data_IF_312482188535
#
_entry.id   IF_312482188535
#
_cell.length_a   1.000
_cell.length_b   1.000
_cell.length_c   1.000
_cell.angle_alpha   90.00
_cell.angle_beta   90.00
_cell.angle_gamma   90.00
#
_symmetry.space_group_name_H-M   'P 1'
#
loop_
_entity.id
_entity.type
_entity.pdbx_description
1 polymer ?
#
# COMPACT_ATOMS: atom_id res chain seq x y z
N UNK A 1 -33.46 21.93 -51.02
CA UNK A 1 -34.68 21.60 -50.16
C UNK A 1 -34.40 21.12 -48.71
N UNK A 2 -35.13 21.53 -47.88
CA UNK A 2 -35.48 20.91 -46.54
C UNK A 2 -34.22 21.29 -45.40
N UNK A 3 -34.61 22.64 -44.88
CA UNK A 3 -33.75 23.07 -43.39
C UNK A 3 -33.91 22.27 -42.14
N UNK A 4 -33.86 22.65 -40.77
CA UNK A 4 -34.15 22.35 -39.64
C UNK A 4 -33.90 21.34 -38.96
N UNK A 5 -33.14 21.22 -37.47
CA UNK A 5 -33.31 21.92 -36.78
C UNK A 5 -31.77 22.13 -35.59
N UNK A 6 -31.35 23.04 -35.47
CA UNK A 6 -30.57 23.12 -33.84
C UNK A 6 -31.09 23.79 -32.62
N UNK A 7 -31.46 22.85 -31.67
CA UNK A 7 -32.19 23.46 -30.26
C UNK A 7 -31.28 24.32 -29.26
N UNK A 8 -31.10 25.84 -28.97
CA UNK A 8 -31.01 26.38 -28.22
C UNK A 8 -31.94 26.30 -27.05
N UNK A 9 -31.11 25.98 -25.98
CA UNK A 9 -31.66 26.04 -24.60
C UNK A 9 -31.48 27.54 -23.78
N UNK A 10 -32.57 28.69 -23.74
CA UNK A 10 -32.27 29.72 -22.84
C UNK A 10 -33.02 29.30 -21.55
N UNK A 11 -32.60 29.82 -20.49
CA UNK A 11 -33.62 30.36 -19.71
C UNK A 11 -32.64 31.14 -18.75
N UNK A 12 -32.88 32.76 -18.35
CA UNK A 12 -33.63 33.56 -17.72
C UNK A 12 -33.18 33.69 -16.36
N UNK A 13 -32.61 35.04 -16.34
CA UNK A 13 -33.05 36.00 -15.42
C UNK A 13 -34.13 36.21 -14.49
N UNK A 14 -34.27 35.78 -13.89
CA UNK A 14 -35.27 36.87 -12.86
C UNK A 14 -34.80 37.29 -11.36
N UNK A 15 -34.17 38.91 -11.29
CA UNK A 15 -34.61 39.35 -10.13
C UNK A 15 -35.57 39.60 -9.47
N UNK A 16 -36.29 39.77 -8.62
CA UNK A 16 -36.10 41.06 -7.15
C UNK A 16 -37.23 40.70 -6.51
N UNK A 17 -36.80 40.70 -5.07
CA UNK A 17 -36.73 41.89 -4.28
C UNK A 17 -37.34 41.71 -2.55
N UNK A 18 -36.59 42.35 -1.98
CA UNK A 18 -36.45 42.46 -0.68
C UNK A 18 -37.60 42.07 0.42
N UNK A 19 -37.32 41.47 1.71
CA UNK A 19 -38.41 42.36 2.86
C UNK A 19 -37.05 42.23 4.50
N UNK A 20 -37.27 42.99 5.08
CA UNK A 20 -36.92 43.60 6.24
C UNK A 20 -36.93 43.21 7.31
N UNK A 21 -35.59 42.63 8.37
CA UNK A 21 -35.85 42.42 9.62
C UNK A 21 -34.45 42.22 10.03
N UNK A 22 -34.53 43.34 10.77
CA UNK A 22 -34.01 44.07 12.10
C UNK A 22 -33.51 42.72 12.97
N UNK A 23 -31.85 42.63 13.08
CA UNK A 23 -31.12 43.30 13.38
C UNK A 23 -31.21 42.51 15.97
N UNK A 24 -29.82 42.31 15.46
CA UNK A 24 -29.54 42.39 16.97
C UNK A 24 -27.74 42.14 17.18
N UNK A 25 -26.84 42.77 17.50
CA UNK A 25 -25.97 42.36 18.52
C UNK A 25 -24.35 41.19 17.89
N UNK A 26 -23.63 42.42 17.36
CA UNK A 26 -22.42 41.72 17.58
C UNK A 26 -21.47 42.21 19.01
N UNK A 27 -21.98 41.37 19.62
CA UNK A 27 -20.92 41.28 20.60
C UNK A 27 -18.94 40.22 20.08
N UNK A 28 -17.99 41.28 20.13
CA UNK A 28 -16.92 40.08 20.26
C UNK A 28 -16.62 39.14 21.58
N UNK A 29 -16.90 38.13 21.05
CA UNK A 29 -16.36 37.00 22.11
C UNK A 29 -14.72 37.21 22.09
N UNK A 30 -14.08 37.39 23.36
CA UNK A 30 -12.73 37.24 23.54
C UNK A 30 -12.27 36.01 23.07
N UNK A 31 -11.08 35.99 22.10
CA UNK A 31 -10.46 34.69 21.93
C UNK A 31 -9.86 34.16 22.79
N UNK A 32 -10.57 33.03 23.02
CA UNK A 32 -10.21 31.58 24.09
C UNK A 32 -8.94 31.21 23.31
N UNK A 33 -7.44 31.01 24.18
CA UNK A 33 -6.78 30.01 23.43
C UNK A 33 -7.09 28.78 23.33
N UNK A 34 -6.63 27.92 22.25
CA UNK A 34 -6.67 26.65 22.16
C UNK A 34 -6.40 25.52 23.05
N UNK A 35 -6.83 25.24 23.86
CA UNK A 35 -5.91 24.26 24.48
C UNK A 35 -5.35 23.36 24.43
N UNK A 36 -3.92 23.30 24.66
CA UNK A 36 -3.46 21.91 24.08
C UNK A 36 -4.42 20.70 24.04
N UNK A 37 -4.59 19.94 22.99
CA UNK A 37 -5.15 18.84 22.64
C UNK A 37 -4.68 17.93 23.87
N UNK A 38 -5.33 17.40 24.73
CA UNK A 38 -4.82 16.24 25.49
C UNK A 38 -4.24 15.21 24.87
N UNK A 39 -2.95 14.65 25.82
CA UNK A 39 -2.24 13.35 24.95
C UNK A 39 -3.48 11.85 25.03
N UNK A 40 -3.69 11.61 23.51
CA UNK A 40 -4.40 10.47 23.47
C UNK A 40 -3.91 9.71 24.15
N UNK A 41 -4.47 9.09 25.26
CA UNK A 41 -4.21 7.69 25.78
C UNK A 41 -3.52 6.54 25.25
N UNK A 42 -2.74 5.80 25.36
CA UNK A 42 -2.83 4.64 25.24
C UNK A 42 -4.02 3.69 24.69
N UNK A 43 -4.35 2.87 23.96
CA UNK A 43 -5.92 2.39 23.42
C UNK A 43 -5.77 1.09 25.09
N UNK A 44 -6.63 1.42 25.59
CA UNK A 44 -6.53 0.14 26.35
C UNK A 44 -7.64 -1.31 25.41
N UNK A 45 -8.08 -1.99 26.42
CA UNK A 45 -8.97 -3.07 25.35
C UNK A 45 -10.07 -2.93 24.98
N UNK A 46 -10.49 -1.17 25.34
CA UNK A 46 -11.57 -0.53 24.87
C UNK A 46 -11.26 -0.11 23.43
N UNK A 47 -10.41 -0.83 22.45
CA UNK A 47 -10.44 -0.23 20.98
C UNK A 47 -11.42 -1.55 20.51
N UNK A 48 -11.83 -2.46 20.81
CA UNK A 48 -12.92 -3.36 20.29
C UNK A 48 -14.20 -3.01 20.71
N UNK A 49 -14.35 -1.37 20.99
CA UNK A 49 -15.39 -1.10 20.98
C UNK A 49 -15.70 0.13 19.85
N UNK A 50 -14.72 0.30 18.88
CA UNK A 50 -14.43 0.86 17.37
C UNK A 50 -15.07 -0.37 16.79
N UNK A 51 -16.46 -0.33 16.13
CA UNK A 51 -16.87 -1.16 15.30
C UNK A 51 -16.07 -1.20 14.26
N UNK A 52 -15.40 -2.78 14.17
CA UNK A 52 -14.80 -3.20 13.07
C UNK A 52 -16.38 -3.06 12.00
N UNK A 53 -16.13 -1.95 10.99
CA UNK A 53 -17.23 -2.16 10.12
C UNK A 53 -16.89 -3.19 9.16
N UNK A 54 -18.70 -3.81 9.50
CA UNK A 54 -18.80 -5.02 8.62
C UNK A 54 -18.49 -4.71 6.98
N UNK A 55 -17.41 -5.63 6.39
CA UNK A 55 -17.02 -5.34 5.13
C UNK A 55 -18.42 -5.61 4.33
N UNK A 56 -18.59 -4.03 3.47
CA UNK A 56 -20.39 -4.62 2.78
C UNK A 56 -20.38 -5.75 1.45
N UNK A 57 -19.18 -6.00 1.20
CA UNK A 57 -18.51 -6.94 0.15
C UNK A 57 -17.32 -8.27 0.32
N UNK A 58 -17.90 -9.29 0.19
CA UNK A 58 -17.13 -10.25 0.31
C UNK A 58 -16.87 -11.18 -0.81
N UNK A 59 -15.43 -11.75 -1.41
CA UNK A 59 -15.29 -12.86 -2.40
C UNK A 59 -15.81 -13.70 -1.81
N UNK A 60 -16.02 -14.65 -2.99
CA UNK A 60 -16.70 -15.77 -2.73
C UNK A 60 -15.90 -16.97 -4.09
N UNK A 61 -16.10 -18.15 -3.44
CA UNK A 61 -15.66 -19.48 -4.80
C UNK A 61 -16.38 -18.99 -5.75
N UNK A 62 -17.46 -18.57 -6.23
CA UNK A 62 -17.99 -18.19 -7.22
C UNK A 62 -17.39 -17.55 -7.79
N UNK A 63 -17.00 -16.30 -7.39
CA UNK A 63 -15.89 -15.00 -8.19
C UNK A 63 -14.79 -15.44 -8.71
N UNK A 64 -14.56 -16.90 -8.15
CA UNK A 64 -12.86 -17.11 -8.49
C UNK A 64 -12.88 -17.79 -9.59
N UNK A 65 -11.83 -17.80 -10.79
CA UNK A 65 -11.74 -18.43 -11.57
C UNK A 65 -11.29 -19.89 -11.26
N UNK A 66 -11.52 -21.27 -11.65
CA UNK A 66 -10.57 -22.47 -11.63
C UNK A 66 -9.76 -22.70 -12.12
N UNK A 67 -8.53 -21.65 -12.13
CA UNK A 67 -7.59 -21.96 -13.30
C UNK A 67 -6.51 -22.35 -12.20
N UNK A 68 -6.12 -24.01 -12.18
CA UNK A 68 -5.45 -24.61 -11.67
C UNK A 68 -5.38 -24.42 -10.61
N UNK A 69 -6.10 -23.65 -9.45
CA UNK A 69 -6.60 -24.30 -7.89
C UNK A 69 -6.84 -24.66 -7.72
N UNK A 70 -6.29 -25.84 -6.40
CA UNK A 70 -6.88 -27.26 -6.18
C UNK A 70 -7.73 -26.59 -4.52
N UNK A 71 -8.45 -27.15 -4.37
CA UNK A 71 -9.41 -26.87 -3.25
C UNK A 71 -8.47 -27.26 -1.76
N UNK A 72 -7.94 -26.36 -0.63
CA UNK A 72 -7.42 -26.66 0.31
C UNK A 72 -8.14 -27.84 1.33
N UNK A 73 -7.38 -28.97 1.71
CA UNK A 73 -9.09 -29.95 2.41
C UNK A 73 -8.77 -29.12 4.24
N UNK A 74 -7.62 -29.13 4.41
CA UNK A 74 -7.31 -28.64 5.53
C UNK A 74 -7.85 -27.00 6.21
N UNK A 75 -8.42 -26.23 6.71
CA UNK A 75 -9.51 -25.53 7.18
C UNK A 75 -7.83 -24.24 7.38
N UNK A 76 -7.65 -23.18 6.72
CA UNK A 76 -7.19 -22.10 7.30
C UNK A 76 -7.78 -21.58 8.45
N UNK A 77 -6.85 -21.12 9.64
CA UNK A 77 -6.99 -20.17 10.35
C UNK A 77 -7.16 -18.20 10.29
N UNK A 78 -8.77 -18.14 9.87
CA UNK A 78 -8.32 -16.77 9.48
C UNK A 78 -8.70 -16.28 10.87
N UNK A 79 -8.18 -14.29 11.20
CA UNK A 79 -8.50 -13.66 11.90
C UNK A 79 -10.06 -13.23 12.42
N UNK A 80 -10.16 -12.69 13.50
CA UNK A 80 -11.35 -12.49 13.53
C UNK A 80 -11.10 -11.23 13.42
N UNK A 81 -12.23 -10.34 12.82
CA UNK A 81 -11.89 -8.75 12.98
C UNK A 81 -11.42 -7.77 13.89
N UNK A 82 -11.67 -8.50 15.04
CA UNK A 82 -10.35 -7.43 16.51
C UNK A 82 -9.24 -8.47 16.21
N UNK A 83 -9.37 -9.31 16.13
CA UNK A 83 -7.52 -10.14 15.98
C UNK A 83 -6.81 -9.22 14.55
N UNK A 84 -7.45 -8.86 13.68
CA UNK A 84 -7.02 -8.20 12.23
C UNK A 84 -6.67 -6.76 12.40
N UNK A 85 -7.67 -6.02 13.61
CA UNK A 85 -7.48 -4.79 13.59
C UNK A 85 -6.18 -4.62 15.19
N UNK A 86 -6.58 -4.90 15.98
CA UNK A 86 -5.55 -5.30 17.12
C UNK A 86 -3.91 -5.94 16.81
N UNK A 87 -4.13 -6.31 15.79
CA UNK A 87 -2.72 -7.05 15.00
C UNK A 87 -1.92 -5.69 15.12
N UNK A 88 -0.45 -6.09 15.71
CA UNK A 88 0.47 -5.18 15.22
C UNK A 88 1.52 -6.18 14.11
N UNK A 89 1.44 -5.65 12.82
CA UNK A 89 2.07 -6.44 11.69
C UNK A 89 3.63 -6.48 12.25
N UNK A 90 3.89 -5.32 12.64
CA UNK A 90 5.46 -5.52 12.99
C UNK A 90 5.77 -6.52 14.40
N UNK A 91 4.44 -6.75 15.19
CA UNK A 91 4.80 -7.68 16.49
C UNK A 91 4.77 -9.67 15.91
N UNK A 92 4.28 -9.55 14.14
CA UNK A 92 4.18 -10.22 14.10
C UNK A 92 6.04 -11.07 13.84
N UNK A 93 6.99 -9.71 13.83
CA UNK A 93 7.87 -10.38 13.29
C UNK A 93 9.12 -10.54 14.59
N UNK A 94 8.63 -10.93 16.15
CA UNK A 94 8.90 -11.31 17.35
C UNK A 94 9.62 -12.37 17.56
N UNK A 95 9.12 -13.50 16.49
CA UNK A 95 9.51 -14.95 16.93
C UNK A 95 10.75 -15.36 16.23
N UNK A 96 11.43 -16.01 16.99
CA UNK A 96 12.65 -16.31 16.42
C UNK A 96 12.81 -17.39 14.85
N UNK A 97 13.68 -16.50 14.07
CA UNK A 97 14.23 -17.41 12.85
C UNK A 97 13.47 -19.14 12.88
N UNK A 98 14.06 -19.69 13.62
CA UNK A 98 13.60 -21.31 13.87
C UNK A 98 12.50 -21.58 14.40
N UNK A 99 11.59 -20.77 14.92
CA UNK A 99 10.30 -20.94 15.28
C UNK A 99 9.11 -20.46 14.52
N UNK A 100 9.28 -19.75 13.55
CA UNK A 100 8.56 -19.41 12.03
C UNK A 100 9.29 -20.46 11.28
N UNK A 101 9.98 -21.38 11.05
CA UNK A 101 10.53 -21.89 10.10
C UNK A 101 9.77 -23.59 11.04
N UNK A 102 9.83 -23.58 11.92
CA UNK A 102 8.75 -24.77 12.67
C UNK A 102 7.14 -24.53 12.39
N UNK A 103 6.89 -23.39 13.16
CA UNK A 103 5.29 -23.14 12.30
C UNK A 103 4.65 -23.53 11.23
N UNK A 104 5.62 -22.76 9.86
CA UNK A 104 5.91 -22.77 8.77
C UNK A 104 5.27 -24.37 8.66
N UNK A 105 6.30 -25.61 8.57
CA UNK A 105 6.42 -26.91 8.20
C UNK A 105 5.60 -27.39 9.22
N UNK A 106 4.52 -26.97 10.26
CA UNK A 106 3.62 -27.99 11.07
C UNK A 106 2.01 -27.48 10.12
N UNK A 107 2.30 -26.10 9.22
CA UNK A 107 1.26 -25.75 8.84
C UNK A 107 0.84 -26.88 7.72
N UNK A 108 -0.29 -27.06 8.17
CA UNK A 108 -0.78 -28.40 7.57
C UNK A 108 -1.96 -27.82 6.21
N UNK A 109 -2.42 -26.50 6.19
CA UNK A 109 -2.93 -25.97 4.92
C UNK A 109 -2.55 -25.88 4.34
N UNK A 110 -1.05 -25.11 4.21
CA UNK A 110 0.09 -25.15 2.69
C UNK A 110 0.01 -26.81 2.40
N UNK A 111 -0.16 -28.05 2.51
CA UNK A 111 -0.24 -28.89 2.29
C UNK A 111 -1.15 -29.31 1.11
N UNK A 112 -1.36 -29.76 0.31
CA UNK A 112 -1.96 -30.34 -0.58
C UNK A 112 -2.02 -32.38 -0.68
N UNK A 113 -3.15 -32.82 -0.22
CA UNK A 113 -3.58 -34.43 -0.28
C UNK A 113 -2.26 -35.43 -0.75
N UNK A 114 -1.72 -34.92 -1.54
CA UNK A 114 -0.46 -35.64 -1.52
C UNK A 114 0.82 -35.20 -0.87
N UNK A 115 0.65 -34.60 -0.19
CA UNK A 115 1.66 -34.00 0.68
C UNK A 115 3.11 -32.75 0.18
N UNK A 116 2.68 -32.32 -1.05
CA UNK A 116 3.48 -31.73 -1.71
C UNK A 116 3.07 -30.18 -1.17
N UNK A 117 3.60 -29.40 -0.83
CA UNK A 117 3.41 -27.80 -0.58
C UNK A 117 2.67 -26.92 -1.55
N UNK A 118 1.58 -26.14 -1.13
CA UNK A 118 1.36 -24.98 -2.47
C UNK A 118 2.23 -24.12 -2.43
N UNK A 119 3.07 -23.72 -3.93
CA UNK A 119 3.33 -22.33 -3.73
C UNK A 119 2.74 -21.19 -3.71
N UNK A 120 1.49 -20.91 -3.70
CA UNK A 120 0.87 -19.70 -3.45
C UNK A 120 -0.92 -20.11 -3.04
N UNK A 121 -1.49 -19.08 -2.09
CA UNK A 121 -2.81 -19.67 -1.75
C UNK A 121 -3.71 -18.64 -2.02
N UNK A 122 -5.06 -18.71 -2.39
CA UNK A 122 -6.05 -17.45 -2.10
C UNK A 122 -6.74 -18.59 -0.93
N UNK A 123 -7.10 -17.10 -0.19
CA UNK A 123 -8.01 -17.27 1.04
C UNK A 123 -9.04 -16.19 0.94
N UNK A 124 -10.10 -16.58 1.23
CA UNK A 124 -11.41 -16.24 1.32
C UNK A 124 -11.61 -15.41 2.59
N UNK A 125 -12.99 -14.62 2.60
CA UNK A 125 -13.32 -14.03 4.31
C UNK A 125 -14.24 -15.47 4.72
N UNK A 126 -14.55 -16.78 4.26
CA UNK A 126 -15.11 -17.13 4.81
C UNK A 126 -14.33 -18.72 5.52
N UNK A 127 -13.00 -18.55 5.06
CA UNK A 127 -11.63 -19.27 5.06
C UNK A 127 -11.85 -20.62 4.21
N UNK A 128 -12.66 -20.56 3.22
CA UNK A 128 -12.46 -21.42 2.26
C UNK A 128 -10.81 -20.85 1.54
N UNK A 129 -10.32 -21.53 0.90
CA UNK A 129 -8.75 -21.49 0.50
C UNK A 129 -8.55 -22.66 -0.49
N UNK A 130 -7.62 -21.69 -1.87
CA UNK A 130 -7.27 -22.92 -2.78
C UNK A 130 -5.70 -22.65 -2.83
N UNK A 131 -4.76 -23.57 -3.37
CA UNK A 131 -3.71 -23.66 -3.22
C UNK A 131 -3.42 -23.68 -4.64
N UNK A 132 -2.11 -23.46 -5.36
CA UNK A 132 -1.85 -24.09 -6.47
C UNK A 132 -0.29 -24.52 -6.23
N UNK A 133 -0.11 -25.32 -7.00
CA UNK A 133 0.93 -26.33 -6.98
C UNK A 133 1.91 -25.63 -8.00
N UNK A 134 3.62 -25.83 -7.90
CA UNK A 134 4.14 -25.06 -9.39
C UNK A 134 4.20 -23.70 -9.55
N UNK A 135 5.29 -23.27 -10.19
CA UNK A 135 5.23 -22.11 -10.29
C UNK A 135 3.63 -21.60 -11.61
N UNK A 136 3.72 -20.06 -11.31
CA UNK A 136 2.57 -19.62 -12.07
C UNK A 136 2.74 -19.78 -13.61
N UNK A 137 2.10 -19.94 -14.69
CA UNK A 137 1.87 -19.15 -15.86
C UNK A 137 2.56 -18.15 -16.19
N UNK A 138 3.04 -18.41 -17.17
CA UNK A 138 3.84 -17.43 -18.03
C UNK A 138 2.84 -16.60 -18.01
N UNK A 139 3.17 -15.18 -17.73
CA UNK A 139 2.51 -13.61 -18.21
C UNK A 139 3.09 -13.36 -19.36
N UNK A 140 2.44 -12.13 -19.92
CA UNK A 140 2.70 -11.54 -21.56
C UNK A 140 3.95 -10.37 -20.62
N UNK A 141 5.25 -10.09 -21.29
CA UNK A 141 6.09 -9.20 -20.27
C UNK A 141 5.68 -7.98 -20.07
N UNK A 142 5.89 -6.68 -19.26
CA UNK A 142 5.39 -5.76 -19.35
C UNK A 142 7.02 -5.00 -20.23
N UNK A 143 6.67 -4.02 -20.62
CA UNK A 143 7.38 -3.10 -21.49
C UNK A 143 7.40 -1.97 -21.11
N UNK A 144 8.06 -0.61 -22.09
CA UNK A 144 7.74 0.26 -21.97
C UNK A 144 6.45 0.40 -23.30
N UNK A 145 5.99 -0.37 -24.14
CA UNK A 145 4.85 0.02 -25.58
C UNK A 145 3.70 -0.19 -24.74
N UNK A 146 3.71 -1.01 -23.54
CA UNK A 146 2.40 -1.16 -22.84
C UNK A 146 2.42 -0.50 -21.32
N UNK A 147 3.58 0.51 -21.07
CA UNK A 147 3.46 1.24 -20.01
C UNK A 147 3.67 0.50 -19.13
N UNK A 148 4.57 -0.54 -18.79
CA UNK A 148 4.78 -1.51 -18.06
C UNK A 148 3.31 -2.40 -17.42
N UNK A 149 2.22 -2.21 -18.35
CA UNK A 149 1.05 -2.39 -17.34
C UNK A 149 0.40 -1.37 -16.94
N UNK A 150 0.72 -0.08 -16.69
CA UNK A 150 0.12 0.81 -16.01
C UNK A 150 -1.12 1.70 -16.86
N UNK A 151 -2.02 1.89 -15.80
CA UNK A 151 -3.19 2.86 -16.21
C UNK A 151 -3.44 4.12 -15.88
N UNK A 152 -3.92 5.17 -16.54
CA UNK A 152 -4.37 6.67 -16.22
C UNK A 152 -2.69 7.22 -15.86
N UNK A 153 -1.37 6.86 -15.77
CA UNK A 153 -0.41 8.13 -15.76
C UNK A 153 -0.09 7.94 -17.79
N UNK A 154 0.31 9.38 -18.30
CA UNK A 154 1.08 10.00 -18.82
C UNK A 154 2.53 9.60 -18.23
N UNK A 155 3.10 8.87 -18.39
CA UNK A 155 4.50 8.49 -18.12
C UNK A 155 5.08 10.12 -18.45
N UNK A 156 5.81 10.42 -17.49
CA UNK A 156 6.32 11.68 -17.92
C UNK A 156 7.62 11.44 -19.16
N UNK A 157 7.30 11.98 -20.20
CA UNK A 157 7.90 12.03 -21.00
C UNK A 157 10.28 12.29 -20.95
N UNK A 158 10.70 11.46 -21.24
CA UNK A 158 12.12 11.73 -20.89
C UNK A 158 12.55 12.72 -20.72
N UNK A 159 11.89 14.25 -21.31
CA UNK A 159 12.11 15.85 -21.15
C UNK A 159 11.55 15.82 -20.10
N UNK A 160 10.29 15.37 -18.96
CA UNK A 160 9.75 15.88 -17.85
C UNK A 160 10.39 15.15 -16.91
N UNK A 161 10.75 13.97 -17.21
CA UNK A 161 11.75 13.13 -16.10
C UNK A 161 13.45 14.23 -16.29
N UNK A 162 13.97 14.40 -17.00
CA UNK A 162 15.05 15.34 -16.73
C UNK A 162 14.78 16.51 -17.08
N UNK A 163 13.91 16.94 -17.18
CA UNK A 163 13.19 18.54 -16.27
C UNK A 163 12.85 18.50 -14.56
N UNK A 164 12.59 17.15 -14.13
CA UNK A 164 12.33 17.04 -12.74
C UNK A 164 13.77 17.01 -11.97
N UNK A 165 14.85 15.83 -13.17
CA UNK A 165 15.91 15.59 -12.26
C UNK A 165 16.79 17.02 -12.56
N UNK A 166 16.59 17.91 -13.46
CA UNK A 166 17.03 19.25 -13.28
C UNK A 166 16.41 20.32 -11.93
N UNK A 167 15.26 20.19 -12.16
CA UNK A 167 14.54 21.06 -11.06
C UNK A 167 15.00 20.50 -9.50
N UNK A 168 15.34 19.06 -9.46
CA UNK A 168 16.03 18.36 -8.44
C UNK A 168 17.48 19.25 -8.30
N UNK A 169 17.95 19.24 -9.25
CA UNK A 169 19.78 19.50 -9.19
C UNK A 169 19.77 21.00 -8.84
N UNK A 170 18.88 21.88 -9.59
CA UNK A 170 18.21 23.25 -9.43
C UNK A 170 17.85 23.40 -7.67
N UNK A 171 17.14 22.27 -6.84
CA UNK A 171 16.37 22.89 -5.35
C UNK A 171 14.83 23.41 -5.34
N UNK A 172 14.52 22.98 -6.22
CA UNK A 172 13.28 23.72 -7.05
C UNK A 172 12.02 22.35 -6.72
N UNK A 173 12.48 21.35 -5.97
CA UNK A 173 11.36 20.66 -5.93
C UNK A 173 10.83 20.92 -4.43
N UNK A 174 10.09 20.24 -4.25
CA UNK A 174 9.38 19.84 -2.64
C UNK A 174 9.70 18.98 -2.37
N UNK A 175 10.72 17.95 -2.69
CA UNK A 175 11.80 17.21 -2.40
C UNK A 175 13.51 17.92 -2.14
N UNK A 176 13.87 18.33 -0.85
CA UNK A 176 15.07 19.26 -0.48
C UNK A 176 15.76 18.59 -0.97
N UNK A 177 17.06 19.33 -1.91
CA UNK A 177 18.06 19.34 -2.00
C UNK A 177 19.00 20.07 -1.15
N UNK A 178 19.91 19.41 -0.75
CA UNK A 178 21.65 20.17 -0.04
C UNK A 178 22.12 19.18 0.48
N UNK A 179 22.06 17.44 0.06
CA UNK A 179 23.30 16.46 0.94
C UNK A 179 23.68 16.19 -0.23
N UNK A 180 25.12 15.73 -0.11
CA UNK A 180 26.27 15.02 -0.79
C UNK A 180 25.83 14.16 -1.41
N UNK A 181 26.78 13.17 -2.44
CA UNK A 181 26.19 11.86 -2.75
C UNK A 181 26.04 10.80 -1.53
N UNK A 182 25.19 9.90 -1.70
CA UNK A 182 25.15 9.42 -0.85
C UNK A 182 25.75 8.67 -0.17
N UNK A 183 25.75 9.19 1.68
CA UNK A 183 26.50 8.88 2.45
C UNK A 183 26.21 7.47 2.40
N UNK A 184 26.92 6.29 2.43
CA UNK A 184 26.59 4.51 2.78
C UNK A 184 26.17 5.11 4.23
N UNK A 185 25.30 4.72 4.47
CA UNK A 185 24.94 4.87 5.71
C UNK A 185 25.59 3.42 6.78
N UNK A 186 26.46 3.95 7.88
CA UNK A 186 26.57 2.94 8.50
C UNK A 186 25.82 2.41 9.73
N UNK A 187 24.67 2.85 10.02
CA UNK A 187 23.55 2.32 11.33
C UNK A 187 22.45 1.75 11.00
N UNK A 188 22.03 0.96 11.80
CA UNK A 188 20.47 0.23 11.40
C UNK A 188 19.38 1.64 11.41
N UNK A 189 18.33 0.99 11.21
CA UNK A 189 16.85 1.33 10.47
C UNK A 189 16.78 2.60 10.19
N UNK A 190 17.21 3.03 8.95
CA UNK A 190 17.12 4.03 8.72
C UNK A 190 15.64 5.03 8.61
N UNK A 191 15.53 5.63 9.49
CA UNK A 191 14.32 6.70 9.86
C UNK A 191 14.47 6.59 11.30
N UNK A 192 14.75 5.70 12.33
CA UNK A 192 14.97 5.66 14.06
C UNK A 192 15.09 6.48 14.82
N UNK A 193 15.86 7.88 14.19
CA UNK A 193 16.73 8.66 15.07
C UNK A 193 15.83 9.72 13.86
N UNK A 194 14.97 10.80 14.49
CA UNK A 194 14.50 11.81 14.33
C UNK A 194 15.42 13.10 13.52
N UNK A 195 16.49 12.90 13.80
CA UNK A 195 17.44 13.73 13.04
C UNK A 195 17.86 12.78 11.93
N UNK A 196 17.69 12.02 11.40
CA UNK A 196 17.83 11.65 10.32
C UNK A 196 17.09 10.84 9.80
N UNK A 197 15.35 11.32 9.89
CA UNK A 197 14.77 11.08 9.04
C UNK A 197 14.48 12.06 8.05
N UNK A 198 14.69 10.96 7.03
CA UNK A 198 14.54 12.26 5.34
C UNK A 198 13.03 12.37 5.14
N UNK A 199 11.97 11.74 5.86
CA UNK A 199 10.97 11.26 4.98
C UNK A 199 10.19 12.82 5.20
N UNK A 200 9.38 12.90 3.66
CA UNK A 200 8.97 14.24 3.23
C UNK A 200 6.97 13.64 3.96
N UNK A 201 6.28 14.50 4.43
CA UNK A 201 4.91 14.49 4.83
C UNK A 201 4.01 14.79 3.10
N UNK A 202 3.57 14.04 2.95
CA UNK A 202 2.32 14.27 1.45
C UNK A 202 1.12 15.53 2.16
N UNK A 203 1.50 17.04 2.09
CA UNK A 203 0.67 17.76 3.05
C UNK A 203 -0.23 18.48 1.88
N UNK A 204 -0.31 18.13 0.85
CA UNK A 204 -1.55 18.79 -0.23
C UNK A 204 -2.51 18.02 -0.60
N UNK A 205 -3.54 18.17 -0.25
CA UNK A 205 -4.48 17.18 -0.86
C UNK A 205 -4.77 17.11 -2.42
N UNK A 206 -4.16 18.16 -3.69
CA UNK A 206 -4.04 18.30 -4.72
C UNK A 206 -3.30 16.73 -4.98
N UNK A 207 -1.45 16.56 -4.33
CA UNK A 207 -0.69 15.91 -4.64
C UNK A 207 -1.38 14.42 -4.35
N UNK A 208 -1.65 14.55 -3.03
CA UNK A 208 -2.82 12.95 -2.84
C UNK A 208 -3.38 12.72 -3.87
N UNK A 209 -4.57 13.45 -4.35
CA UNK A 209 -5.16 13.02 -5.51
C UNK A 209 -4.80 12.83 -6.76
N UNK A 210 -3.62 13.38 -7.02
CA UNK A 210 -2.85 13.32 -8.29
C UNK A 210 -2.01 12.17 -8.27
N UNK A 211 -1.60 11.33 -9.61
CA UNK A 211 -1.04 10.36 -9.76
C UNK A 211 0.21 10.55 -9.84
N UNK A 212 0.89 9.08 -9.22
CA UNK A 212 0.75 8.27 -9.05
C UNK A 212 0.54 8.15 -7.41
N UNK A 213 0.34 9.21 -6.37
CA UNK A 213 -0.10 9.29 -5.04
C UNK A 213 -1.56 8.73 -4.79
N UNK A 214 -2.60 8.93 -5.20
CA UNK A 214 -4.09 8.53 -5.44
C UNK A 214 -4.00 6.89 -5.28
N UNK A 215 -2.92 5.82 -6.35
CA UNK A 215 -2.85 4.49 -6.52
C UNK A 215 -2.57 3.91 -5.01
N UNK A 216 -1.78 4.30 -4.08
CA UNK A 216 -0.97 4.38 -2.98
C UNK A 216 -2.47 4.53 -1.60
N UNK A 217 -2.00 3.74 -0.82
CA UNK A 217 -3.51 3.76 -0.20
C UNK A 217 -2.68 2.79 1.81
N UNK A 218 -3.51 3.03 2.36
CA UNK A 218 -2.91 2.75 3.84
C UNK A 218 -4.42 1.65 4.33
N UNK A 219 -3.85 0.57 4.62
CA UNK A 219 -4.62 -0.59 4.84
C UNK A 219 -5.49 -1.03 6.28
N UNK A 220 -6.55 -0.77 6.45
CA UNK A 220 -7.19 -0.69 8.22
C UNK A 220 -8.28 -1.73 7.81
N UNK A 221 -8.66 -2.18 9.42
CA UNK A 221 -10.05 -2.71 9.89
C UNK A 221 -11.37 -2.10 9.94
N UNK A 222 -11.34 -0.61 9.76
CA UNK A 222 -12.26 0.09 9.73
C UNK A 222 -12.00 1.14 8.46
N UNK A 223 -13.42 1.88 8.11
CA UNK A 223 -13.71 2.71 6.97
C UNK A 223 -13.48 3.67 7.35
N UNK A 224 -13.05 4.21 8.67
CA UNK A 224 -12.22 5.75 8.88
C UNK A 224 -11.00 5.85 8.41
N UNK A 225 -10.50 7.29 8.14
CA UNK A 225 -9.06 7.27 7.94
C UNK A 225 -8.40 7.47 9.01
N UNK A 226 -7.10 7.55 9.13
CA UNK A 226 -7.02 7.54 10.38
C UNK A 226 -5.44 6.92 10.28
N UNK A 227 -4.38 6.12 11.66
CA UNK A 227 -4.06 5.17 11.99
C UNK A 227 -4.10 3.63 10.81
N UNK A 228 -2.99 3.49 10.31
CA UNK A 228 -3.03 2.13 9.82
C UNK A 228 -1.57 1.22 10.21
N UNK A 229 -2.17 -0.10 10.09
CA UNK A 229 -1.28 -0.77 10.28
C UNK A 229 0.01 -1.39 8.66
N UNK A 230 -0.73 -1.03 7.53
CA UNK A 230 0.09 -1.18 6.68
C UNK A 230 -0.34 -0.80 5.55
N UNK A 231 0.82 -0.73 4.22
CA UNK A 231 0.45 0.15 2.82
C UNK A 231 0.37 -0.70 2.02
N UNK A 232 -0.38 -0.05 0.61
CA UNK A 232 -0.53 -0.79 0.00
C UNK A 232 -0.68 -0.37 -1.52
N UNK A 233 -0.31 -0.48 -2.90
CA UNK A 233 -0.52 -0.02 -4.41
C UNK A 233 -1.42 -0.76 -5.15
N UNK A 234 -2.15 -0.29 -5.69
CA UNK A 234 -3.25 -0.76 -6.88
C UNK A 234 -2.25 -0.91 -8.02
N UNK A 235 -2.09 -2.33 -8.18
CA UNK A 235 -1.50 -3.05 -9.85
C UNK A 235 -2.56 -3.40 -10.79
N UNK A 236 -4.17 -3.19 -10.51
CA UNK A 236 -5.01 -3.58 -11.07
C UNK A 236 -6.33 -2.81 -10.73
N UNK A 237 -7.12 -2.92 -11.72
CA UNK A 237 -8.74 -2.11 -11.71
C UNK A 237 -9.30 -2.60 -10.61
N UNK A 238 -8.89 -3.47 -9.69
CA UNK A 238 -9.13 -3.60 -8.10
C UNK A 238 -8.46 -4.74 -7.56
N UNK A 239 -7.52 -4.55 -8.20
CA UNK A 239 -5.94 -5.16 -7.55
C UNK A 239 -4.60 -4.44 -6.56
N UNK A 240 -4.44 -4.34 -5.36
CA UNK A 240 -3.74 -4.08 -4.24
C UNK A 240 -2.35 -4.75 -4.12
N UNK A 241 -1.37 -4.35 -4.61
CA UNK A 241 -0.35 -5.53 -3.49
C UNK A 241 0.10 -4.79 -2.50
N UNK A 242 0.30 -5.56 -1.88
CA UNK A 242 0.77 -5.54 -0.52
C UNK A 242 1.97 -6.30 0.24
N UNK A 243 2.44 -6.45 1.51
CA UNK A 243 3.99 -7.68 2.12
C UNK A 243 2.46 -8.61 2.45
N UNK A 244 2.80 -9.67 2.04
CA UNK A 244 1.91 -11.19 2.79
C UNK A 244 2.09 -11.31 4.27
N UNK A 245 3.23 -10.40 4.98
CA UNK A 245 2.95 -10.40 6.37
C UNK A 245 1.53 -9.68 6.84
N UNK A 246 1.43 -8.21 6.35
CA UNK A 246 0.50 -7.76 5.93
C UNK A 246 -0.49 -8.75 6.14
N UNK A 247 -0.95 -9.89 5.81
CA UNK A 247 -2.26 -10.41 5.93
C UNK A 247 -2.12 -12.12 6.11
N UNK A 248 -0.84 -12.24 6.46
CA UNK A 248 -0.17 -13.18 6.68
C UNK A 248 0.14 -13.81 8.40
N UNK A 249 0.18 -14.37 9.52
CA UNK A 249 0.66 -14.18 10.28
C UNK A 249 2.27 -15.26 10.33
N UNK A 250 2.91 -15.09 11.33
CA UNK A 250 4.02 -16.66 11.60
C UNK A 250 3.19 -17.35 12.05
N UNK A 251 2.15 -17.49 12.52
CA UNK A 251 1.42 -18.56 12.95
C UNK A 251 0.20 -19.19 12.45
N UNK A 252 0.89 -18.67 11.19
CA UNK A 252 -1.01 -18.95 9.60
C UNK A 252 -2.50 -18.53 9.97
N UNK A 253 -2.02 -17.62 10.71
CA UNK A 253 -3.82 -16.79 10.62
C UNK A 253 -4.11 -15.04 9.45
N UNK A 254 -4.39 -15.94 8.91
CA UNK A 254 -5.05 -14.77 7.78
C UNK A 254 -6.03 -13.70 8.35
N UNK A 255 -5.53 -12.19 7.83
CA UNK A 255 -6.67 -11.41 7.72
C UNK A 255 -7.06 -11.30 5.96
N UNK A 256 -8.28 -11.55 5.74
CA UNK A 256 -9.19 -11.88 4.57
C UNK A 256 -9.90 -10.60 4.10
N UNK A 257 -10.00 -9.42 4.89
CA UNK A 257 -10.82 -8.68 4.55
C UNK A 257 -10.36 -6.95 5.27
N UNK A 258 -10.75 -5.96 4.85
CA UNK A 258 -11.24 -5.09 5.49
C UNK A 258 -10.96 -3.71 4.71
N UNK A 259 -9.91 -2.33 4.72
CA UNK A 259 -10.57 -1.31 3.79
C UNK A 259 -9.18 -0.54 3.62
N UNK A 260 -9.23 -0.19 2.43
CA UNK A 260 -7.67 -0.21 1.66
C UNK A 260 -8.22 2.14 1.32
N UNK A 261 -7.06 3.00 1.74
CA UNK A 261 -7.86 4.32 1.93
C UNK A 261 -6.55 4.71 1.07
N UNK A 262 -6.90 5.01 -0.03
CA UNK A 262 -6.25 5.56 -1.24
C UNK A 262 -5.79 6.70 -1.11
N UNK A 263 -4.71 7.46 -1.04
CA UNK A 263 -4.25 8.57 -0.64
C UNK A 263 -4.62 9.80 0.52
N UNK A 264 -5.09 8.44 1.72
CA UNK A 264 -5.69 9.29 2.61
C UNK A 264 -5.25 10.12 3.49
N UNK A 265 -5.96 11.08 4.11
CA UNK A 265 -5.31 11.90 4.92
C UNK A 265 -5.39 11.55 6.48
N UNK A 266 -5.15 11.87 7.47
CA UNK A 266 -5.41 11.31 9.34
C UNK A 266 -6.63 12.03 9.28
N UNK A 267 -7.91 12.15 8.49
CA UNK A 267 -9.50 12.38 8.65
C UNK A 267 -10.40 12.11 7.89
N UNK A 268 -9.84 11.53 6.46
CA UNK A 268 -10.18 12.46 5.59
C UNK A 268 -9.92 11.46 4.38
N UNK A 269 -10.70 10.99 3.57
CA UNK A 269 -10.69 10.22 2.39
C UNK A 269 -10.46 11.03 0.77
N UNK A 270 -9.87 11.71 0.09
CA UNK A 270 -9.43 12.98 -0.85
C UNK A 270 -9.97 11.85 -2.53
N UNK A 271 -10.00 10.52 -2.25
CA UNK A 271 -10.27 9.64 -3.41
C UNK A 271 -11.07 8.70 -3.28
N UNK A 272 -11.43 8.02 -4.50
CA UNK A 272 -12.61 6.67 -4.48
C UNK A 272 -13.88 7.57 -4.04
N UNK A 273 -14.11 8.68 -4.29
CA UNK A 273 -15.41 9.02 -4.32
C UNK A 273 -15.50 9.79 -2.66
N UNK A 274 -14.93 9.98 -1.87
CA UNK A 274 -14.67 10.40 -0.48
C UNK A 274 -14.87 9.44 0.61
N UNK A 275 -14.19 8.05 0.38
CA UNK A 275 -14.74 6.82 0.77
C UNK A 275 -13.34 5.83 0.75
N UNK A 276 -13.24 5.28 2.34
CA UNK A 276 -12.30 3.82 1.89
C UNK A 276 -13.04 2.84 0.92
N UNK A 277 -12.56 1.84 0.24
CA UNK A 277 -12.43 0.90 -0.94
C UNK A 277 -12.49 -0.50 0.51
N UNK A 278 -13.49 -1.38 0.53
CA UNK A 278 -13.72 -2.48 0.97
C UNK A 278 -12.95 -3.52 0.39
N UNK A 279 -11.97 -4.46 0.31
CA UNK A 279 -11.33 -5.90 0.28
C UNK A 279 -11.63 -7.08 0.86
N UNK A 280 -11.61 -7.81 0.60
CA UNK A 280 -12.22 -9.64 0.20
C UNK A 280 -11.46 -10.66 -0.18
N UNK A 281 -10.76 -11.54 0.19
CA UNK A 281 -9.86 -12.45 -0.94
C UNK A 281 -8.49 -11.87 -1.05
N UNK A 282 -7.62 -12.68 -0.71
CA UNK A 282 -6.11 -12.42 -0.30
C UNK A 282 -5.56 -13.74 -1.32
N UNK A 283 -4.33 -13.16 -2.22
CA UNK A 283 -3.71 -14.01 -2.76
C UNK A 283 -2.19 -13.81 -1.82
N UNK A 284 -1.51 -14.67 -1.54
CA UNK A 284 -0.41 -14.95 -0.97
C UNK A 284 0.81 -15.99 -1.28
N UNK A 285 2.44 -15.87 -1.76
CA UNK A 285 3.06 -17.18 -1.33
C UNK A 285 3.38 -16.71 0.22
N UNK A 286 3.89 -18.05 0.78
CA UNK A 286 3.99 -18.23 2.15
C UNK A 286 5.55 -17.44 2.54
N UNK A 287 4.92 -16.17 3.19
CA UNK A 287 6.64 -15.36 3.21
C UNK A 287 7.48 -16.07 4.65
N UNK A 288 6.85 -16.87 5.38
CA UNK A 288 7.32 -17.90 6.30
C UNK A 288 8.80 -18.52 6.02
N UNK A 289 9.16 -18.68 4.50
CA UNK A 289 10.00 -19.35 3.23
C UNK A 289 11.20 -18.28 3.02
N UNK A 290 11.37 -17.68 4.29
CA UNK A 290 12.86 -16.96 4.20
C UNK A 290 12.61 -15.50 3.95
N UNK A 291 11.18 -15.14 4.15
CA UNK A 291 11.09 -13.64 3.75
C UNK A 291 11.11 -13.43 1.65
N UNK A 292 11.75 -14.37 1.04
CA UNK A 292 12.37 -13.80 -0.36
C UNK A 292 10.34 -13.80 -0.90
N UNK A 293 8.93 -13.78 0.01
CA UNK A 293 7.76 -14.03 -1.30
C UNK A 293 7.09 -13.17 -0.58
N UNK A 294 7.68 -11.68 0.73
CA UNK A 294 6.76 -11.21 1.38
C UNK A 294 5.87 -10.01 0.42
N UNK A 295 5.45 -10.98 0.16
CA UNK A 295 4.01 -9.85 -1.38
C UNK A 295 2.71 -10.52 -1.56
N UNK A 296 1.58 -10.09 -1.24
CA UNK A 296 -0.11 -10.37 -2.02
C UNK A 296 -0.38 -9.49 -2.35
N UNK A 297 -1.75 -9.86 -2.62
CA UNK A 297 -2.39 -9.46 -3.30
C UNK A 297 -3.95 -9.56 -3.12
N UNK A 298 -4.45 -8.10 -2.61
CA UNK A 298 -5.96 -7.87 -2.16
C UNK A 298 -6.79 -7.86 -3.44
N UNK A 299 -8.19 -8.16 -3.36
CA UNK A 299 -9.18 -7.93 -4.33
C UNK A 299 -9.58 -6.65 -3.50
N UNK A 300 -9.70 -5.70 -3.89
CA UNK A 300 -10.68 -4.45 -3.73
C UNK A 300 -12.40 -4.77 -4.21
N UNK A 301 -13.55 -4.22 -3.17
CA UNK A 301 -14.31 -4.75 -4.19
C UNK A 301 -14.85 -3.62 -5.24
N UNK A 302 -15.51 -3.79 -6.04
CA UNK A 302 -15.55 -3.53 -7.77
C UNK A 302 -16.22 -2.66 -7.88
N UNK A 303 -15.71 -0.92 -7.98
CA UNK A 303 -16.92 0.13 -8.35
C UNK A 303 -16.15 1.28 -9.05
N UNK A 304 -16.64 1.87 -9.80
CA UNK A 304 -16.01 2.62 -10.78
C UNK A 304 -15.01 3.62 -10.47
N UNK A 305 -14.98 4.43 -9.81
CA UNK A 305 -14.48 5.14 -8.39
C UNK A 305 -13.50 4.44 -7.89
N UNK A 306 -13.47 3.53 -7.97
CA UNK A 306 -12.24 2.80 -6.93
C UNK A 306 -10.96 2.62 -8.37
N UNK A 307 -11.21 1.77 -9.77
CA UNK A 307 -11.45 2.06 -10.99
C UNK A 307 -10.59 3.03 -11.02
N UNK A 308 -11.16 3.94 -11.38
CA UNK A 308 -10.60 5.44 -12.05
C UNK A 308 -9.67 5.88 -11.01
N UNK A 309 -9.26 5.40 -10.09
CA UNK A 309 -8.04 5.68 -9.41
C UNK A 309 -6.63 5.00 -10.47
N UNK A 310 -6.75 4.94 -11.18
CA UNK A 310 -5.62 4.28 -12.15
C UNK A 310 -4.58 2.97 -11.10
N UNK A 311 -3.90 2.24 -11.94
CA UNK A 311 -2.99 1.79 -10.92
C UNK A 311 -1.14 1.72 -12.22
N UNK A 312 -0.02 1.16 -10.94
CA UNK A 312 0.92 1.34 -11.04
C UNK A 312 1.30 0.20 -12.29
N UNK A 313 2.28 0.41 -13.07
CA UNK A 313 2.90 -0.85 -13.63
C UNK A 313 3.68 -1.43 -12.69
N UNK A 314 4.23 -2.71 -13.60
CA UNK A 314 5.34 -3.56 -12.50
C UNK A 314 6.71 -3.47 -13.58
N UNK A 315 7.65 -3.27 -12.99
CA UNK A 315 8.92 -3.21 -13.99
C UNK A 315 10.15 -4.01 -12.95
N UNK A 316 11.14 -4.37 -13.77
CA UNK A 316 12.15 -5.06 -13.42
C UNK A 316 13.09 -4.90 -14.26
N UNK A 317 14.66 -5.58 -13.82
CA UNK A 317 15.20 -5.56 -14.16
C UNK A 317 16.46 -7.40 -14.37
N UNK A 318 16.86 -7.91 -15.39
CA UNK A 318 17.19 -9.15 -15.54
C UNK A 318 18.72 -8.89 -14.94
N UNK A 319 19.26 -8.05 -14.95
CA UNK A 319 20.70 -7.42 -14.23
C UNK A 319 21.02 -7.65 -12.63
N UNK A 320 22.06 -8.01 -12.29
CA UNK A 320 22.08 -7.40 -10.53
C UNK A 320 22.41 -6.72 -10.31
N UNK A 321 22.39 -5.48 -11.67
CA UNK A 321 22.88 -4.05 -11.06
C UNK A 321 22.01 -3.40 -10.93
N UNK A 322 21.27 -2.78 -9.75
CA UNK A 322 20.68 -1.80 -9.43
C UNK A 322 21.09 -0.13 -9.12
N UNK A 323 22.69 0.34 -9.73
CA UNK A 323 23.21 0.78 -9.32
C UNK A 323 22.82 2.26 -10.10
N UNK A 324 22.62 3.30 -9.23
CA UNK A 324 22.43 4.55 -10.32
C UNK A 324 20.73 4.76 -10.42
N UNK A 325 20.00 4.16 -10.24
CA UNK A 325 18.58 4.21 -10.45
C UNK A 325 17.62 4.66 -9.27
N UNK A 326 17.34 5.75 -9.63
CA UNK A 326 16.56 6.79 -8.56
C UNK A 326 15.06 5.90 -8.57
N UNK A 327 14.73 5.46 -7.10
CA UNK A 327 13.38 4.93 -6.60
C UNK A 327 12.73 6.21 -5.53
N UNK A 328 11.56 5.72 -5.65
CA UNK A 328 10.66 6.70 -4.51
C UNK A 328 9.90 5.25 -3.83
N UNK A 329 10.04 5.62 -2.44
CA UNK A 329 8.75 4.73 -1.33
C UNK A 329 7.94 5.48 -0.18
N UNK A 330 6.83 5.92 -1.10
CA UNK A 330 5.54 6.38 -0.03
C UNK A 330 4.83 5.37 0.47
N UNK A 331 4.33 5.65 1.72
CA UNK A 331 3.46 4.94 2.66
C UNK A 331 2.80 5.45 3.68
N UNK A 332 2.35 4.68 4.53
CA UNK A 332 1.49 5.48 5.87
C UNK A 332 2.26 4.94 6.88
N UNK A 333 3.36 5.26 7.35
CA UNK A 333 3.82 4.96 8.71
C UNK A 333 3.18 5.44 10.00
N UNK A 334 2.81 4.38 10.88
CA UNK A 334 1.54 5.20 11.68
C UNK A 334 1.93 4.09 13.24
N UNK A 335 1.07 4.61 13.88
CA UNK A 335 1.67 4.00 15.94
C UNK A 335 0.22 2.57 15.42
N UNK A 336 0.88 1.38 15.69
CA UNK A 336 0.39 0.58 16.16
C UNK A 336 0.78 0.04 17.45
N UNK A 337 0.54 1.03 18.74
CA UNK A 337 0.71 0.79 19.79
C UNK A 337 1.59 1.43 20.61
N UNK A 338 2.45 1.14 21.95
CA UNK A 338 2.48 1.52 23.06
C UNK A 338 4.14 2.36 22.61
N UNK A 339 4.67 1.87 21.83
CA UNK A 339 6.40 1.90 21.42
C UNK A 339 6.16 3.29 21.24
N UNK A 340 7.62 4.27 22.00
CA UNK A 340 7.51 5.52 21.48
C UNK A 340 8.45 5.60 20.20
N UNK A 341 8.99 5.02 19.22
CA UNK A 341 9.71 4.47 17.77
C UNK A 341 9.21 4.69 16.96
N UNK A 342 7.87 5.13 16.77
CA UNK A 342 7.18 5.12 15.25
C UNK A 342 6.74 6.67 14.95
N UNK A 343 8.14 7.70 15.20
CA UNK A 343 8.45 9.00 14.55
C UNK A 343 8.51 9.38 13.45
N UNK A 344 7.76 10.64 12.41
CA UNK A 344 8.38 11.33 11.77
C UNK A 344 8.74 12.57 11.39
N UNK A 345 9.70 12.73 11.47
CA UNK A 345 10.49 13.96 11.56
C UNK A 345 9.10 15.55 11.07
N UNK A 346 8.84 14.83 9.45
CA UNK A 346 7.99 16.27 8.92
C UNK A 346 6.69 16.04 9.45
N UNK A 347 6.35 15.02 10.57
CA UNK A 347 5.15 15.37 11.28
C UNK A 347 4.82 16.07 11.89
N UNK A 348 3.25 17.00 12.15
CA UNK A 348 2.78 18.12 12.51
C UNK A 348 2.58 18.08 13.98
N UNK A 349 2.52 17.17 14.03
CA UNK A 349 2.49 16.33 15.64
C UNK A 349 3.74 16.78 16.73
N UNK A 350 3.50 17.95 17.76
CA UNK A 350 4.55 18.12 18.82
C UNK A 350 5.30 17.29 19.21
N UNK A 351 4.64 15.90 19.41
CA UNK A 351 5.38 14.50 19.33
C UNK A 351 6.34 14.00 18.71
N UNK A 352 5.82 14.65 17.46
CA UNK A 352 6.27 13.78 16.41
C UNK A 352 6.06 12.24 15.83
N UNK A 353 4.82 11.84 16.44
CA UNK A 353 4.66 10.75 15.68
C UNK A 353 3.94 10.78 14.66
N UNK A 354 4.33 10.11 13.55
CA UNK A 354 3.82 10.15 12.23
C UNK A 354 2.33 10.15 12.62
N UNK A 355 1.29 10.90 11.61
CA UNK A 355 -0.15 11.20 12.09
C UNK A 355 -1.21 11.09 11.36
N UNK A 356 -0.92 9.55 10.72
CA UNK A 356 -1.82 9.01 9.64
C UNK A 356 -1.77 9.50 8.61
N UNK A 357 -0.91 10.59 7.66
CA UNK A 357 -0.76 10.87 6.17
C UNK A 357 -0.03 10.10 5.87
N UNK A 358 0.18 10.16 4.74
CA UNK A 358 1.04 9.79 3.30
C UNK A 358 2.75 10.55 3.67
N UNK A 359 3.68 9.20 4.50
CA UNK A 359 5.04 9.82 3.67
C UNK A 359 5.99 9.16 3.27
N UNK A 360 7.09 9.86 2.71
CA UNK A 360 8.40 9.10 2.05
C UNK A 360 9.36 10.14 1.65
N UNK A 361 10.12 9.00 0.30
CA UNK A 361 10.99 9.82 -0.05
C UNK A 361 11.30 9.08 -1.05
N UNK A 362 12.41 9.58 -1.98
CA UNK A 362 13.18 8.66 -3.41
C UNK A 362 14.66 9.00 -2.72
N UNK A 363 15.42 8.12 -3.32
CA UNK A 363 16.85 8.09 -3.63
C UNK A 363 17.01 7.08 -4.45
N UNK A 364 19.07 6.87 -4.91
CA UNK A 364 18.90 6.01 -5.93
C UNK A 364 19.76 4.93 -5.04
N UNK A 365 19.55 3.77 -6.00
CA UNK A 365 19.89 2.58 -5.58
C UNK A 365 21.25 2.39 -5.61
N UNK A 366 21.61 1.69 -4.98
CA UNK A 366 23.47 1.66 -4.94
C UNK A 366 23.80 0.42 -5.59
N UNK A 367 25.26 0.40 -5.59
CA UNK A 367 25.86 -1.07 -6.03
C UNK A 367 25.40 -2.83 -5.14
N UNK A 368 24.69 -2.37 -4.33
CA UNK A 368 24.93 -3.39 -3.65
C UNK A 368 23.02 -3.57 -2.88
N UNK A 369 22.22 -2.69 -4.16
CA UNK A 369 21.13 -2.87 -3.54
C UNK A 369 20.04 -4.01 -4.37
N UNK A 370 21.21 -4.72 -5.09
CA UNK A 370 21.11 -6.55 -5.10
C UNK A 370 20.96 -7.06 -4.55
N UNK A 371 20.34 -7.84 -3.79
CA UNK A 371 20.76 -8.64 -2.26
C UNK A 371 20.84 -10.18 -2.92
N UNK A 372 19.71 -10.63 -3.85
CA UNK A 372 19.86 -11.53 -3.97
C UNK A 372 18.03 -11.83 -5.26
N UNK A 373 17.70 -12.87 -5.82
CA UNK A 373 17.10 -12.46 -7.13
C UNK A 373 15.89 -12.40 -6.35
N UNK A 374 15.04 -12.54 -5.21
CA UNK A 374 13.94 -12.51 -4.52
C UNK A 374 14.06 -11.21 -4.04
N UNK A 375 14.86 -10.15 -3.60
CA UNK A 375 15.32 -9.07 -2.53
C UNK A 375 16.20 -8.04 -3.16
N UNK A 376 15.46 -6.59 -2.76
CA UNK A 376 16.14 -5.40 -3.23
C UNK A 376 15.97 -5.02 -1.75
N UNK A 377 17.65 -4.32 -1.60
CA UNK A 377 17.90 -3.14 -0.57
C UNK A 377 17.85 -2.13 -1.01
N UNK A 378 17.72 -0.70 0.22
CA UNK A 378 17.72 0.36 -0.22
C UNK A 378 17.79 1.15 1.19
N UNK A 379 18.10 2.65 0.81
CA UNK A 379 18.63 3.38 1.69
C UNK A 379 17.64 4.62 2.20
N UNK A 380 16.36 4.28 1.43
CA UNK A 380 14.87 4.83 1.61
C UNK A 380 14.70 4.61 3.01
N UNK A 381 14.29 5.49 4.25
CA UNK A 381 13.86 5.60 5.21
C UNK A 381 12.07 5.18 5.23
N UNK A 382 12.46 4.09 6.23
CA UNK A 382 10.61 3.60 6.75
C UNK A 382 10.66 4.11 7.88
N UNK A 383 9.32 3.50 8.16
CA UNK A 383 8.88 3.36 9.56
C UNK A 383 7.77 1.83 9.64
N UNK A 384 7.53 1.62 10.86
CA UNK A 384 6.74 0.60 11.02
C UNK A 384 5.14 1.09 10.88
N UNK A 385 4.66 0.21 9.59
CA UNK A 385 3.35 0.64 8.96
C UNK A 385 3.51 1.07 7.79
N UNK A 386 4.48 1.12 7.31
CA UNK A 386 5.34 1.12 5.95
C UNK A 386 5.41 -0.36 5.03
N UNK A 387 5.33 -1.33 5.35
CA UNK A 387 4.96 -2.67 5.03
C UNK A 387 3.86 -2.85 4.16
N UNK A 388 4.45 -3.23 3.39
CA UNK A 388 3.59 -3.33 1.61
C UNK A 388 3.72 -1.83 0.70
N UNK A 389 4.29 -0.61 1.22
CA UNK A 389 4.76 0.19 0.22
C UNK A 389 5.83 0.26 -0.91
N UNK A 390 5.28 0.22 -1.89
CA UNK A 390 5.64 -0.19 -3.18
C UNK A 390 6.95 0.81 -3.49
N UNK A 391 8.54 0.53 -3.57
CA UNK A 391 9.52 1.14 -4.19
C UNK A 391 8.87 1.16 -5.66
N UNK A 392 9.28 2.48 -6.12
CA UNK A 392 8.59 2.42 -7.68
C UNK A 392 9.29 3.24 -8.64
N UNK A 393 9.80 3.05 -9.80
CA UNK A 393 9.94 4.14 -10.65
C UNK A 393 9.32 4.06 -12.03
N UNK A 394 9.20 5.73 -12.37
CA UNK A 394 8.11 5.70 -13.53
C UNK A 394 7.13 5.24 -12.94
N UNK A 395 6.42 5.39 -11.91
CA UNK A 395 4.91 4.69 -12.01
C UNK A 395 4.70 3.47 -12.03
N UNK A 396 6.00 2.72 -11.83
CA UNK A 396 5.90 1.08 -12.00
C UNK A 396 6.57 0.75 -10.88
N UNK A 397 5.65 -0.23 -9.90
CA UNK A 397 6.78 -0.61 -9.09
C UNK A 397 7.71 -2.00 -9.60
N UNK A 398 9.07 -1.84 -8.70
CA UNK A 398 10.25 -2.63 -8.79
C UNK A 398 10.37 -3.42 -7.58
N UNK A 399 9.46 -3.40 -6.04
CA UNK A 399 9.52 -4.05 -5.10
C UNK A 399 8.78 -3.33 -4.19
N UNK A 400 8.08 -4.57 -3.44
CA UNK A 400 6.74 -4.32 -2.41
C UNK A 400 7.95 -4.10 -0.88
N UNK A 401 7.64 -3.55 0.05
CA UNK A 401 8.71 -2.81 1.15
C UNK A 401 7.91 -4.17 2.18
N UNK A 402 9.01 -4.38 3.13
CA UNK A 402 8.73 -5.37 4.34
C UNK A 402 9.77 -5.23 5.61
N UNK A 403 10.62 -3.48 5.16
CA UNK A 403 11.34 -3.63 6.74
C UNK A 403 12.71 -4.03 6.36
N UNK A 404 13.42 -4.23 7.81
CA UNK A 404 14.75 -4.11 8.16
C UNK A 404 14.66 -5.43 9.60
N UNK A 405 13.25 -5.19 9.92
CA UNK A 405 13.21 -6.32 11.17
C UNK A 405 12.78 -7.88 10.64
N UNK A 406 12.12 -7.88 9.96
CA UNK A 406 11.07 -9.41 9.13
C UNK A 406 11.75 -10.52 9.35
N UNK A 407 13.23 -10.13 9.20
CA UNK A 407 14.16 -11.87 9.12
C UNK A 407 15.41 -11.91 9.70
N UNK A 408 15.34 -11.72 11.04
CA UNK A 408 16.72 -11.40 11.61
C UNK A 408 17.28 -9.90 12.20
N UNK A 409 16.57 -9.11 11.94
CA UNK A 409 17.10 -7.69 12.86
C UNK A 409 17.64 -6.79 10.58
N UNK A 410 17.71 -6.00 10.88
CA UNK A 410 19.24 -5.46 10.10
C UNK A 410 20.31 -6.18 10.52
N UNK A 411 20.94 -6.70 9.67
CA UNK A 411 22.10 -7.57 9.92
C UNK A 411 23.63 -7.15 9.84
N UNK A 412 23.04 -5.79 10.80
CA UNK A 412 24.24 -4.96 10.68
C UNK A 412 24.18 -3.96 10.12
N UNK A 413 23.31 -3.99 8.61
CA UNK A 413 23.93 -3.17 7.64
C UNK A 413 23.18 -2.04 7.59
N UNK A 414 21.91 -1.84 8.47
CA UNK A 414 21.00 -0.99 8.44
C UNK A 414 20.20 -0.48 6.95
N UNK A 415 20.16 -1.23 6.08
CA UNK A 415 19.21 -0.94 5.26
C UNK A 415 17.73 -1.44 5.15
N UNK A 416 16.84 -0.97 4.19
CA UNK A 416 15.56 -1.38 3.94
C UNK A 416 15.73 -2.60 3.01
N UNK A 417 14.66 -3.81 3.47
CA UNK A 417 13.97 -4.77 2.10
C UNK A 417 12.60 -4.73 1.95
N UNK A 418 12.86 -5.32 0.40
CA UNK A 418 11.53 -5.45 0.38
C UNK A 418 11.71 -6.57 -1.18
N UNK A 419 10.79 -7.28 -1.51
CA UNK A 419 10.43 -8.70 -1.96
C UNK A 419 10.20 -7.59 -3.92
N UNK A 420 11.55 -8.25 -4.71
CA UNK A 420 11.83 -7.84 -5.86
C UNK A 420 11.02 -8.06 -7.00
N UNK A 421 10.69 -7.11 -7.70
CA UNK A 421 9.84 -7.89 -8.96
C UNK A 421 11.09 -8.40 -9.81
N UNK A 422 10.25 -9.45 -10.02
CA UNK A 422 10.86 -10.57 -11.31
C UNK A 422 9.79 -11.04 -11.93
N UNK A 423 10.24 -11.74 -13.21
CA UNK A 423 9.26 -12.25 -13.64
C UNK A 423 8.05 -13.45 -13.35
N UNK A 424 8.65 -14.47 -12.21
CA UNK A 424 8.10 -14.96 -11.59
C UNK A 424 7.23 -14.40 -10.45
N UNK A 425 7.43 -13.17 -9.87
CA UNK A 425 5.96 -12.29 -9.10
C UNK A 425 5.30 -11.69 -10.11
N UNK A 426 5.78 -11.44 -11.26
CA UNK A 426 4.86 -10.89 -12.40
C UNK A 426 3.51 -12.02 -13.16
N UNK A 427 4.20 -13.28 -13.07
CA UNK A 427 3.79 -14.25 -13.59
C UNK A 427 2.74 -14.39 -12.20
N UNK A 428 2.73 -14.71 -11.12
CA UNK A 428 2.07 -14.49 -10.07
C UNK A 428 1.05 -13.39 -9.80
N UNK A 429 1.42 -12.36 -9.70
CA UNK A 429 0.58 -11.38 -9.79
C UNK A 429 -0.38 -11.36 -11.12
N UNK A 430 0.04 -11.64 -12.04
CA UNK A 430 -0.82 -11.14 -13.43
C UNK A 430 -1.83 -12.68 -13.55
N UNK A 431 -1.30 -13.40 -13.02
CA UNK A 431 -2.40 -15.00 -12.70
C UNK A 431 -3.32 -14.41 -11.60
N UNK A 432 -3.14 -13.84 -10.47
CA UNK A 432 -3.95 -13.50 -9.75
C UNK A 432 -4.87 -12.35 -9.60
N UNK A 433 -4.44 -11.39 -10.85
CA UNK A 433 -5.50 -10.48 -11.55
C UNK A 433 -6.32 -10.70 -12.50
N UNK A 434 -5.87 -11.88 -13.25
CA UNK A 434 -6.63 -12.49 -14.10
C UNK A 434 -7.88 -13.50 -13.49
N UNK A 435 -8.02 -13.89 -12.28
CA UNK A 435 -8.75 -14.67 -11.56
C UNK A 435 -9.88 -14.31 -11.19
N UNK A 436 -9.59 -12.83 -11.11
CA UNK A 436 -10.98 -12.30 -10.62
C UNK A 436 -11.40 -10.51 -11.19
N UNK A 437 -11.94 -10.99 -12.37
CA UNK A 437 -12.32 -9.40 -13.58
C UNK A 437 -13.13 -8.32 -12.49
N UNK A 438 -13.05 -7.06 -13.16
CA UNK A 438 -13.37 -5.99 -13.11
C UNK A 438 -14.82 -5.90 -14.00
N UNK A 439 -15.71 -5.39 -13.54
CA UNK A 439 -16.73 -5.05 -14.18
C UNK A 439 -16.68 -3.69 -14.88
N UNK A 440 -15.78 -3.06 -14.85
CA UNK A 440 -15.19 -1.48 -14.63
C UNK A 440 -13.83 -0.83 -15.14
N UNK A 441 -12.99 -2.00 -15.27
CA UNK A 441 -11.77 -2.10 -16.17
C UNK A 441 -10.91 -3.65 -16.27
N UNK A 442 -10.04 -3.21 -17.32
CA UNK A 442 -9.48 -4.68 -17.65
C UNK A 442 -8.11 -4.18 -17.65
N UNK A 443 -7.12 -5.06 -16.70
CA UNK A 443 -5.67 -5.19 -17.21
C UNK A 443 -4.93 -5.37 -18.22
N UNK A 444 -4.43 -4.77 -18.84
CA UNK A 444 -4.07 -4.76 -20.49
C UNK A 444 -3.27 -5.86 -20.74
N UNK A 445 -2.23 -6.60 -19.66
CA UNK A 445 -1.70 -7.48 -20.03
C UNK A 445 -1.56 -8.74 -19.24
N UNK A 446 -2.74 -8.63 -18.12
CA UNK A 446 -3.22 -10.10 -16.94
C UNK A 446 -4.79 -10.18 -17.87
N UNK A 447 -4.64 -11.02 -18.63
CA UNK A 447 -6.38 -11.36 -18.66
C UNK A 447 -6.58 -12.99 -18.22
#
# INVERSE_FOLDING_TARGET
MNVKNTVVWKFARAATLALLGTGCGLDAAPTQPLSPLSPLSPPTAELCAVPYDAVPWALTAADVGSRGLERVAARVKVASPCEAASRDPDSALKLAPEEVARLRDEDRAWLAPDGERYEAMLVLADGTAFGRKGAAPDAPIPSDANRFGAWEGSMPTDAQVTEAIARLERGEGDGVLGEAPPRRHTRGILGDSLADDRRARVTSTTTLTSYPYRTIGALNGTSSAGFTGCTGTRVGPRHVITAAHCVLSETGTWTTSGWFHPGQTNATHPNAGGTAVSWSGVYARDWRVDGRYDYALLYLQDRANSTALGWMGMEWFNSSSYEGKYVSLYGFPSKTGTSDTRRCQASALSNKNCDGWMYGHGDFLDADAYRSDEQLEYDIDTGPAQSGSSVWRNNNVLAVHWGCAAFGGCDGSGRNRAARVRQSMWNDVCGWIGEVDSAFGSHALCP
#
